data_IF_686165566454
#
_entry.id   IF_686165566454
#
_cell.length_a   1.000
_cell.length_b   1.000
_cell.length_c   1.000
_cell.angle_alpha   90.00
_cell.angle_beta   90.00
_cell.angle_gamma   90.00
#
_symmetry.space_group_name_H-M   'P 1'
#
loop_
_entity.id
_entity.type
_entity.pdbx_description
1 polymer ?
#
# COMPACT_ATOMS: atom_id res chain seq x y z
N UNK A 1 -5.95 21.74 7.62
CA UNK A 1 -6.59 20.73 8.17
C UNK A 1 -6.08 19.45 8.13
N UNK A 2 -5.63 18.59 9.26
CA UNK A 2 -5.15 17.65 9.31
C UNK A 2 -5.61 16.21 8.80
N UNK A 3 -4.32 16.03 8.08
CA UNK A 3 -5.12 14.42 7.73
C UNK A 3 -5.01 13.28 8.81
N UNK A 4 -6.72 12.44 8.41
CA UNK A 4 -6.54 11.36 8.79
C UNK A 4 -5.86 10.81 9.21
N UNK A 5 -5.80 10.17 10.25
CA UNK A 5 -4.46 9.01 10.74
C UNK A 5 -5.46 8.04 10.77
N UNK A 6 -4.53 6.96 9.97
CA UNK A 6 -4.97 5.30 9.57
C UNK A 6 -3.70 4.40 10.36
N UNK A 7 -4.19 3.66 10.28
CA UNK A 7 -3.45 2.08 10.77
C UNK A 7 -2.84 0.91 9.80
N UNK A 8 -2.26 0.83 9.39
CA UNK A 8 -1.47 0.00 8.09
C UNK A 8 -1.05 -1.51 9.17
N UNK A 9 -1.35 -2.79 8.26
CA UNK A 9 -0.52 -4.03 9.09
C UNK A 9 0.23 -4.42 7.71
N UNK A 10 1.04 -4.21 8.13
CA UNK A 10 2.10 -4.99 7.14
C UNK A 10 1.60 -6.95 6.97
N UNK A 11 1.45 -6.91 5.57
CA UNK A 11 1.29 -8.26 5.28
C UNK A 11 2.65 -8.82 3.90
N UNK A 12 3.56 -7.84 3.36
CA UNK A 12 4.47 -7.85 2.56
C UNK A 12 5.71 -7.36 2.99
N UNK A 13 7.21 -7.93 3.14
CA UNK A 13 8.38 -7.02 3.01
C UNK A 13 9.27 -7.71 1.89
N UNK A 14 9.99 -7.02 1.97
CA UNK A 14 11.63 -7.35 0.85
C UNK A 14 11.91 -8.96 1.98
N UNK A 15 11.97 -8.92 2.71
CA UNK A 15 12.36 -10.41 3.37
C UNK A 15 12.13 -11.30 2.47
N UNK A 16 10.71 -11.44 2.33
CA UNK A 16 9.92 -13.11 1.89
C UNK A 16 10.09 -12.63 0.23
N UNK A 17 10.65 -13.82 -0.24
CA UNK A 17 10.18 -13.56 -1.79
C UNK A 17 9.27 -14.16 -2.51
N UNK A 18 8.22 -14.85 -1.71
CA UNK A 18 7.13 -15.53 -2.05
C UNK A 18 5.90 -14.40 -1.60
N UNK A 19 4.80 -14.43 -1.79
CA UNK A 19 3.75 -13.64 -1.63
C UNK A 19 2.97 -14.64 -0.20
N UNK A 20 3.37 -13.73 0.94
CA UNK A 20 2.70 -13.97 1.96
C UNK A 20 1.10 -14.03 1.91
N UNK A 21 0.09 -14.60 2.52
CA UNK A 21 -0.93 -14.92 3.13
C UNK A 21 -1.50 -14.91 4.45
N UNK A 22 -1.95 -14.11 4.59
CA UNK A 22 -2.86 -13.31 6.01
C UNK A 22 -3.78 -14.56 6.33
N UNK A 23 -3.92 -15.29 7.20
CA UNK A 23 -5.17 -16.07 8.13
C UNK A 23 -5.89 -15.71 8.96
N UNK A 24 -6.68 -14.57 9.12
CA UNK A 24 -7.76 -14.08 9.90
C UNK A 24 -7.81 -14.92 11.27
N UNK A 25 -8.48 -16.24 11.12
CA UNK A 25 -8.59 -17.38 12.32
C UNK A 25 -7.23 -17.09 12.84
N UNK A 26 -6.44 -17.38 12.50
CA UNK A 26 -5.17 -17.66 14.00
C UNK A 26 -4.22 -16.13 13.85
N UNK A 27 -4.32 -15.26 12.86
CA UNK A 27 -3.91 -14.52 12.90
C UNK A 27 -2.40 -14.48 12.15
N UNK A 28 -2.10 -15.46 11.59
CA UNK A 28 -1.02 -16.24 11.41
C UNK A 28 -0.79 -15.36 9.31
N UNK A 29 0.53 -15.44 9.15
CA UNK A 29 0.91 -15.49 7.98
C UNK A 29 1.82 -16.27 7.51
N UNK A 30 1.26 -16.85 6.39
CA UNK A 30 2.21 -18.03 5.31
C UNK A 30 2.50 -17.72 3.86
N UNK A 31 3.41 -18.17 3.28
CA UNK A 31 4.33 -18.05 2.70
C UNK A 31 3.15 -19.27 1.48
N UNK A 32 2.74 -18.28 0.54
CA UNK A 32 1.71 -18.77 -1.00
C UNK A 32 3.26 -20.01 -1.98
N UNK A 33 2.40 -20.62 -2.58
CA UNK A 33 2.76 -20.91 -4.19
C UNK A 33 3.97 -20.22 -5.24
N UNK A 34 3.20 -18.79 -4.77
CA UNK A 34 3.31 -17.47 -5.77
C UNK A 34 4.71 -16.38 -5.47
N UNK A 35 5.80 -16.42 -6.21
CA UNK A 35 6.18 -15.36 -6.05
C UNK A 35 6.21 -14.27 -5.37
N UNK A 36 6.37 -12.64 -4.74
CA UNK A 36 6.17 -11.54 -4.42
C UNK A 36 6.22 -11.39 -5.23
N UNK A 37 5.43 -10.45 -6.02
CA UNK A 37 5.76 -9.20 -7.36
C UNK A 37 6.65 -8.25 -7.09
N UNK A 38 6.84 -7.73 -5.77
CA UNK A 38 7.22 -7.02 -5.36
C UNK A 38 9.03 -7.22 -5.56
N UNK A 39 9.29 -8.51 -4.98
CA UNK A 39 10.67 -9.09 -4.61
C UNK A 39 11.27 -8.99 -6.52
N UNK A 40 10.04 -9.75 -7.40
CA UNK A 40 10.86 -9.71 -8.42
C UNK A 40 11.18 -8.34 -9.13
N UNK A 41 10.40 -7.37 -8.93
CA UNK A 41 10.76 -6.31 -9.37
C UNK A 41 11.94 -5.32 -8.91
N UNK A 42 12.27 -5.66 -7.46
CA UNK A 42 13.27 -5.18 -6.84
C UNK A 42 12.49 -4.18 -5.98
N UNK A 43 11.21 -4.18 -5.75
CA UNK A 43 10.66 -3.55 -4.78
C UNK A 43 11.16 -4.04 -3.55
N UNK A 44 11.37 -2.50 -2.37
CA UNK A 44 11.84 -2.76 -1.53
C UNK A 44 10.93 -2.13 -0.11
N UNK A 45 9.57 -1.34 -0.61
CA UNK A 45 8.84 -1.11 0.49
C UNK A 45 7.72 -1.95 1.10
N UNK A 46 7.69 -2.01 2.28
CA UNK A 46 6.08 -2.74 3.21
C UNK A 46 5.21 -2.69 2.19
N UNK A 47 4.46 -3.83 2.15
CA UNK A 47 2.87 -3.58 1.25
C UNK A 47 2.10 -4.25 2.70
N UNK A 48 0.82 -4.06 2.59
CA UNK A 48 -0.02 -4.21 3.39
C UNK A 48 -1.76 -3.74 3.15
N UNK A 49 -2.35 -3.75 4.14
CA UNK A 49 -3.87 -3.05 4.55
C UNK A 49 -4.07 -2.36 5.46
N UNK A 50 -5.21 -1.24 4.87
CA UNK A 50 -5.41 -0.29 5.77
C UNK A 50 -6.24 -0.97 6.74
N UNK A 51 -6.28 -0.88 8.05
CA UNK A 51 -7.01 -1.41 9.29
C UNK A 51 -8.07 -1.12 9.00
N UNK A 52 -8.36 -0.09 9.17
CA UNK A 52 -9.38 0.81 9.17
C UNK A 52 -10.29 0.33 7.77
N UNK A 53 -10.26 -0.16 7.12
CA UNK A 53 -10.80 -0.61 5.61
C UNK A 53 -11.50 -1.98 5.72
N UNK A 54 -10.92 -2.93 6.83
CA UNK A 54 -10.92 -4.35 6.12
C UNK A 54 -10.11 -4.93 6.99
N UNK A 55 -10.45 -6.19 7.01
CA UNK A 55 -9.21 -7.54 6.98
C UNK A 55 -9.61 -8.44 6.00
N UNK A 56 -8.76 -8.98 5.15
CA UNK A 56 -8.64 -9.98 4.30
C UNK A 56 -8.90 -11.35 4.79
N UNK A 57 -9.70 -11.38 4.21
CA UNK A 57 -9.91 -11.60 3.24
C UNK A 57 -11.29 -10.93 1.96
N UNK A 58 -11.76 -10.79 3.34
CA UNK A 58 -12.69 -9.40 2.77
C UNK A 58 -12.50 -8.46 2.20
N UNK A 59 -13.47 -7.79 1.72
CA UNK A 59 -12.90 -6.02 0.87
C UNK A 59 -11.89 -5.27 1.89
N UNK A 60 -11.05 -4.59 1.59
CA UNK A 60 -9.82 -4.05 2.27
C UNK A 60 -9.27 -3.14 1.19
N UNK A 61 -8.67 -1.77 1.94
CA UNK A 61 -7.87 -1.22 0.93
C UNK A 61 -6.27 -1.56 1.06
N UNK A 62 -6.14 -2.07 -0.09
CA UNK A 62 -4.28 -2.16 0.36
C UNK A 62 -3.77 -1.04 -0.07
N UNK A 63 -2.46 -0.89 0.30
CA UNK A 63 -1.43 0.29 0.65
C UNK A 63 0.02 0.16 0.76
N UNK A 64 0.62 0.99 0.22
CA UNK A 64 2.31 1.15 0.24
C UNK A 64 2.81 1.70 1.28
N UNK A 65 3.66 1.73 1.98
CA UNK A 65 4.49 2.36 2.93
C UNK A 65 6.14 3.00 2.03
N UNK A 66 5.54 4.01 1.82
CA UNK A 66 7.01 4.89 1.65
C UNK A 66 7.77 5.33 3.18
N UNK A 67 8.56 4.07 3.32
CA UNK A 67 9.90 4.23 4.24
C UNK A 67 11.28 3.96 4.15
N UNK A 68 11.79 4.27 4.74
CA UNK A 68 13.19 3.47 5.02
C UNK A 68 13.43 2.49 6.17
N UNK A 69 12.42 2.58 7.17
CA UNK A 69 12.44 1.42 8.13
C UNK A 69 12.17 0.13 7.88
N UNK A 70 12.76 -0.83 8.70
CA UNK A 70 12.22 -2.43 8.13
C UNK A 70 11.26 -2.56 9.02
N UNK A 71 10.16 -3.46 8.40
CA UNK A 71 9.08 -3.67 8.99
C UNK A 71 9.15 -5.31 8.92
N UNK A 72 8.11 -6.08 10.50
CA UNK A 72 7.82 -7.89 10.06
C UNK A 72 6.25 -7.63 9.76
N UNK A 73 5.95 -8.67 9.40
CA UNK A 73 4.37 -9.13 9.17
C UNK A 73 4.07 -8.85 10.31
N UNK A 74 2.53 -8.45 9.99
CA UNK A 74 1.67 -8.49 11.16
C UNK A 74 2.29 -7.18 12.21
N UNK A 75 2.98 -5.79 11.59
CA UNK A 75 3.19 -4.95 12.44
C UNK A 75 2.32 -4.16 11.92
N UNK A 76 1.30 -3.02 13.41
CA UNK A 76 0.53 -2.17 13.08
C UNK A 76 1.21 -0.76 12.83
N UNK A 77 1.28 -0.20 12.07
CA UNK A 77 1.92 1.04 11.51
C UNK A 77 0.57 2.59 11.68
N UNK A 78 0.57 3.50 12.24
CA UNK A 78 0.58 4.17 12.17
C UNK A 78 0.88 5.59 11.11
N UNK A 79 -0.03 5.63 10.22
CA UNK A 79 0.06 6.29 9.06
C UNK A 79 -0.95 7.44 8.46
N UNK A 80 -0.28 8.35 7.72
CA UNK A 80 -1.23 8.71 6.72
C UNK A 80 -1.24 8.65 5.06
N UNK A 81 -2.38 9.07 4.34
CA UNK A 81 -2.13 9.19 2.88
C UNK A 81 -1.90 10.26 2.41
N UNK A 82 -0.84 9.76 1.39
CA UNK A 82 -0.49 10.94 0.50
C UNK A 82 -0.02 11.11 -1.08
N UNK A 83 -0.89 9.71 -1.94
CA UNK A 83 -1.49 9.54 -2.60
C UNK A 83 -2.03 7.83 -2.79
N UNK A 84 -2.31 7.88 -4.45
CA UNK A 84 -3.07 6.41 -4.95
C UNK A 84 -2.38 6.05 -6.43
N UNK A 85 -2.12 4.64 -6.57
CA UNK A 85 -1.82 4.40 -7.75
C UNK A 85 -3.80 3.71 -8.21
N UNK A 86 -4.21 4.49 -9.11
CA UNK A 86 -5.54 4.30 -9.74
C UNK A 86 -5.08 3.09 -10.59
N UNK A 87 -6.55 2.58 -10.68
CA UNK A 87 -6.55 0.89 -11.38
C UNK A 87 -7.86 1.11 -11.83
N UNK A 88 -8.53 0.94 -13.18
CA UNK A 88 -8.93 0.48 -14.04
C UNK A 88 -10.00 0.15 -13.16
N UNK A 89 -9.94 -1.55 -12.86
CA UNK A 89 -10.34 -2.43 -11.89
C UNK A 89 -11.06 -1.68 -10.65
N UNK A 90 -11.01 -0.58 -10.21
CA UNK A 90 -10.54 -0.18 -8.86
C UNK A 90 -10.08 -0.90 -8.06
N UNK A 91 -9.40 -1.36 -7.88
CA UNK A 91 -8.36 -2.17 -7.22
C UNK A 91 -7.14 -1.42 -6.78
N UNK A 92 -7.19 -0.15 -6.17
CA UNK A 92 -6.47 0.85 -5.97
C UNK A 92 -5.32 0.91 -4.87
N UNK A 93 -4.32 1.11 -5.01
CA UNK A 93 -2.88 0.69 -4.43
C UNK A 93 -2.94 2.27 -3.51
N UNK A 94 -3.45 2.62 -2.25
CA UNK A 94 -2.80 3.91 -1.53
C UNK A 94 -1.11 4.15 -1.48
N UNK A 95 -0.87 5.59 -0.77
CA UNK A 95 0.56 5.54 -1.03
C UNK A 95 0.45 6.30 0.26
N UNK A 96 1.23 5.72 1.55
CA UNK A 96 1.20 5.80 2.84
C UNK A 96 2.62 5.87 3.29
N UNK A 97 2.53 7.36 4.00
CA UNK A 97 4.09 7.14 5.09
C UNK A 97 2.95 7.21 6.18
N UNK A 98 4.47 7.20 7.19
CA UNK A 98 4.61 7.24 8.62
C UNK A 98 4.13 8.52 8.66
N UNK A 99 3.11 8.55 9.99
CA UNK A 99 2.76 9.94 10.30
C UNK A 99 3.83 11.34 10.94
N UNK A 100 4.70 9.96 11.56
CA UNK A 100 6.03 11.24 11.73
C UNK A 100 6.93 11.73 10.18
N UNK A 101 6.73 11.25 9.52
CA UNK A 101 7.82 11.66 8.18
C UNK A 101 6.67 12.92 8.08
N UNK A 102 7.93 13.97 7.74
CA UNK A 102 7.60 15.04 7.32
C UNK A 102 7.23 14.99 5.37
N UNK A 103 6.39 14.59 5.07
CA UNK A 103 5.61 14.54 4.01
C UNK A 103 3.92 14.57 3.85
N UNK A 104 3.62 15.40 3.00
CA UNK A 104 1.95 15.69 2.96
C UNK A 104 1.23 14.81 1.42
N UNK A 105 1.97 14.95 0.81
CA UNK A 105 1.85 14.17 -0.72
C UNK A 105 2.62 13.35 -1.80
N UNK A 106 2.28 13.23 -2.36
CA UNK A 106 2.93 11.97 -3.10
C UNK A 106 3.79 12.81 -4.48
N UNK A 107 3.96 13.94 -4.30
CA UNK A 107 4.27 15.13 -5.09
C UNK A 107 5.85 15.06 -4.82
N UNK A 108 5.84 14.77 -3.13
CA UNK A 108 6.69 14.97 -2.49
C UNK A 108 7.92 14.17 -2.00
N UNK A 109 7.62 12.98 -2.65
CA UNK A 109 8.40 12.02 -2.80
C UNK A 109 9.63 12.22 -3.47
N UNK A 110 11.13 11.72 -3.30
CA UNK A 110 12.39 12.03 -4.13
C UNK A 110 11.69 11.17 -5.41
N UNK A 111 13.02 11.34 -6.13
CA UNK A 111 12.69 10.93 -7.66
C UNK A 111 13.12 9.79 -7.60
N UNK A 112 13.85 8.64 -6.50
CA UNK A 112 13.81 7.42 -6.42
C UNK A 112 13.00 6.62 -6.11
N UNK A 113 12.57 7.40 -4.70
CA UNK A 113 10.67 6.69 -4.72
C UNK A 113 9.90 6.45 -5.47
N UNK A 114 9.73 7.84 -6.56
CA UNK A 114 9.29 7.42 -7.73
C UNK A 114 9.07 6.60 -8.53
N UNK A 115 10.58 6.43 -8.87
CA UNK A 115 11.30 4.95 -9.93
C UNK A 115 10.93 3.84 -9.04
N UNK A 116 10.88 3.70 -8.30
CA UNK A 116 10.65 2.30 -7.10
C UNK A 116 9.16 2.14 -7.14
N UNK A 117 8.62 3.19 -7.60
CA UNK A 117 6.97 2.62 -7.24
C UNK A 117 6.86 2.54 -9.15
N UNK A 118 6.94 2.87 -9.47
CA UNK A 118 7.51 2.75 -10.72
C UNK A 118 7.63 1.44 -11.35
N UNK A 119 8.78 1.00 -10.78
CA UNK A 119 9.13 -0.46 -11.26
C UNK A 119 7.90 -1.28 -10.51
N UNK A 120 7.60 -1.03 -9.53
CA UNK A 120 6.54 -2.35 -9.18
C UNK A 120 5.45 -2.11 -9.90
N UNK A 121 4.82 -0.79 -10.43
CA UNK A 121 3.76 -0.70 -11.38
C UNK A 121 3.94 -0.40 -12.48
N UNK A 122 4.83 -0.69 -14.10
CA UNK A 122 5.67 -0.11 -14.92
C UNK A 122 3.93 0.03 -15.84
N UNK A 123 2.75 -0.69 -15.97
CA UNK A 123 2.40 -0.24 -16.47
C UNK A 123 1.14 0.23 -16.32
N UNK A 124 0.78 1.27 -17.46
CA UNK A 124 -0.47 3.17 -16.90
C UNK A 124 -1.32 2.81 -18.12
N UNK A 125 -2.54 1.91 -17.69
CA UNK A 125 -3.47 2.18 -18.74
C UNK A 125 -4.26 3.22 -19.08
N UNK A 126 -5.39 3.29 -19.54
CA UNK A 126 -5.84 4.23 -19.80
C UNK A 126 -7.10 4.85 -18.26
N UNK A 127 -6.80 5.43 -17.80
CA UNK A 127 -7.52 6.38 -16.27
C UNK A 127 -7.09 5.98 -15.64
N UNK A 128 -5.58 4.73 -15.35
CA UNK A 128 -5.29 4.66 -14.16
C UNK A 128 -3.74 5.56 -14.12
N UNK A 129 -3.05 5.50 -13.54
CA UNK A 129 -1.63 5.87 -12.70
C UNK A 129 -1.22 7.05 -11.12
N UNK A 130 -0.48 7.40 -10.78
CA UNK A 130 0.00 7.99 -9.52
C UNK A 130 -1.19 9.40 -9.37
N UNK A 131 -1.34 9.28 -8.65
CA UNK A 131 -1.81 10.82 -8.12
C UNK A 131 -1.56 10.79 -6.44
N UNK A 132 -2.02 12.66 -6.43
CA UNK A 132 -1.67 12.81 -4.77
C UNK A 132 -2.55 12.54 -3.60
N UNK A 133 -2.44 13.32 -2.91
CA UNK A 133 -3.45 13.31 -1.24
C UNK A 133 -5.14 13.13 -2.15
N UNK A 134 -5.15 14.70 -2.71
CA UNK A 134 -6.50 14.81 -3.03
C UNK A 134 -7.28 13.92 -3.66
N UNK A 135 -6.10 13.11 -4.55
CA UNK A 135 -7.20 11.98 -5.65
C UNK A 135 -7.25 11.01 -4.77
N UNK A 136 -6.36 10.85 -3.91
CA UNK A 136 -6.43 9.28 -3.08
C UNK A 136 -7.97 9.27 -1.85
N UNK A 137 -7.76 10.68 -1.19
CA UNK A 137 -9.21 10.69 -0.63
C UNK A 137 -10.18 10.78 -1.30
N UNK A 138 -10.47 11.20 -2.95
CA UNK A 138 -11.42 11.44 -3.52
C UNK A 138 -11.72 9.87 -3.60
N UNK A 139 -11.23 8.60 -4.03
CA UNK A 139 -10.94 7.51 -4.34
C UNK A 139 -11.72 6.57 -3.12
N UNK A 140 -10.94 7.41 -1.97
CA UNK A 140 -11.46 6.73 -0.59
C UNK A 140 -13.15 6.40 -0.73
N UNK A 141 -13.57 8.15 -0.86
CA UNK A 141 -14.87 8.55 -0.44
C UNK A 141 -15.55 8.11 -1.29
N UNK A 142 -15.35 8.01 -3.10
CA UNK A 142 -16.46 7.35 -4.05
C UNK A 142 -16.09 5.94 -4.31
N UNK A 143 -14.95 4.67 -4.12
CA UNK A 143 -14.89 3.74 -4.05
C UNK A 143 -14.39 2.90 -3.54
N UNK A 144 -15.38 2.55 -2.55
CA UNK A 144 -15.27 1.56 -1.28
C UNK A 144 -15.44 0.21 -2.85
N UNK A 145 -14.26 -1.03 -2.27
CA UNK A 145 -14.78 -1.85 -2.83
C UNK A 145 -16.05 -2.91 -2.90
N UNK A 146 -16.46 -3.51 -3.85
CA UNK A 146 -17.58 -3.94 -3.71
C UNK A 146 -17.17 -5.05 -2.48
N UNK A 147 -18.81 -5.42 -1.78
CA UNK A 147 -18.90 -5.94 -0.82
C UNK A 147 -19.63 -7.39 -1.02
#
# INVERSE_FOLDING_TARGET
MESPIFHMIIEQTKAYPMRMVYHPDSGEFTASEHGSLAHARNFTKPYGWIKESGTPPKPHWDCILMTDRDYELGDEVEIKVIGVFKRADFDHKYIVAETVRDIDDYAELSPAEKEELCRLYPRVGDGEGWFGMEEAYHCMKNHKKAL
#
